data_IF_985720041515
#
_entry.id   IF_985720041515
#
_cell.length_a   1.000
_cell.length_b   1.000
_cell.length_c   1.000
_cell.angle_alpha   90.00
_cell.angle_beta   90.00
_cell.angle_gamma   90.00
#
_symmetry.space_group_name_H-M   'P 1'
#
loop_
_entity.id
_entity.type
_entity.pdbx_description
1 polymer ?
#
# COMPACT_ATOMS: atom_id res chain seq x y z
N UNK A 1 3.46 6.61 10.17
CA UNK A 1 3.86 4.99 9.64
C UNK A 1 5.39 5.06 9.11
N UNK A 2 6.60 4.59 9.24
CA UNK A 2 7.71 4.53 8.56
C UNK A 2 7.43 4.18 7.16
N UNK A 3 6.68 3.24 7.07
CA UNK A 3 6.28 2.77 5.62
C UNK A 3 5.68 3.75 4.38
N UNK A 4 4.40 4.52 5.34
CA UNK A 4 3.83 5.53 4.13
C UNK A 4 4.58 6.75 4.16
N UNK A 5 5.48 6.86 5.17
CA UNK A 5 6.98 8.18 5.29
C UNK A 5 7.39 7.69 4.18
N UNK A 6 8.17 7.00 3.84
CA UNK A 6 9.16 6.42 2.53
C UNK A 6 8.65 6.07 1.39
N UNK A 7 7.17 5.27 1.58
CA UNK A 7 6.19 5.91 0.54
C UNK A 7 5.94 6.93 -0.49
N UNK A 8 5.37 8.19 0.64
CA UNK A 8 6.23 9.89 0.23
C UNK A 8 7.00 10.30 0.12
N UNK A 9 8.10 9.76 0.56
CA UNK A 9 9.53 10.32 -0.02
C UNK A 9 9.86 9.66 -1.03
N UNK A 10 9.65 8.33 -1.70
CA UNK A 10 10.07 7.83 -3.09
C UNK A 10 8.91 8.44 -3.63
N UNK A 11 7.66 8.93 -3.81
CA UNK A 11 6.65 9.87 -4.92
C UNK A 11 7.05 11.50 -4.79
N UNK A 12 7.45 11.43 -3.66
CA UNK A 12 8.51 13.24 -3.66
C UNK A 12 9.37 13.35 -5.15
N UNK A 13 10.22 12.11 -4.60
CA UNK A 13 11.56 12.31 -5.01
C UNK A 13 11.18 11.40 -7.13
N UNK A 14 10.10 10.98 -7.24
CA UNK A 14 9.67 10.36 -8.75
C UNK A 14 9.94 8.87 -8.91
N UNK A 15 10.99 8.38 -7.70
CA UNK A 15 11.22 7.43 -7.79
C UNK A 15 10.36 6.21 -7.60
N UNK A 16 9.26 6.46 -7.24
CA UNK A 16 8.11 5.68 -6.67
C UNK A 16 7.14 5.49 -8.38
N UNK A 17 7.60 6.29 -8.91
CA UNK A 17 7.38 6.25 -10.53
C UNK A 17 7.89 5.69 -11.22
N UNK A 18 8.91 5.63 -11.38
CA UNK A 18 10.22 5.03 -12.10
C UNK A 18 9.80 3.23 -11.86
N UNK A 19 10.24 3.06 -10.46
CA UNK A 19 9.54 1.55 -10.09
C UNK A 19 8.36 1.13 -10.34
N UNK A 20 7.31 1.75 -10.10
CA UNK A 20 5.77 1.25 -10.92
C UNK A 20 6.26 1.00 -12.63
N UNK A 21 6.62 1.67 -12.77
CA UNK A 21 6.84 1.28 -14.40
C UNK A 21 7.77 0.59 -15.54
N UNK A 22 8.77 0.12 -14.16
CA UNK A 22 9.87 -0.81 -14.20
C UNK A 22 9.07 -2.07 -14.15
N UNK A 23 8.25 -2.03 -13.28
CA UNK A 23 7.36 -3.25 -12.52
C UNK A 23 6.85 -4.20 -13.61
N UNK A 24 7.20 -5.54 -13.83
CA UNK A 24 6.06 -6.42 -14.76
C UNK A 24 5.19 -7.00 -13.50
N UNK A 25 5.20 -6.87 -12.82
CA UNK A 25 4.00 -7.80 -11.88
C UNK A 25 3.86 -6.77 -10.38
N UNK A 26 2.73 -7.26 -9.17
CA UNK A 26 2.84 -6.96 -8.08
C UNK A 26 3.98 -7.65 -7.22
N UNK A 27 4.48 -8.72 -7.89
CA UNK A 27 5.47 -9.39 -6.57
C UNK A 27 6.70 -8.76 -7.09
N UNK A 28 7.24 -8.49 -8.16
CA UNK A 28 7.84 -7.57 -8.49
C UNK A 28 8.19 -6.41 -8.12
N UNK A 29 7.04 -5.43 -7.83
CA UNK A 29 6.89 -3.93 -7.08
C UNK A 29 6.97 -4.45 -5.52
N UNK A 30 6.50 -5.16 -5.25
CA UNK A 30 6.80 -5.04 -3.74
C UNK A 30 8.30 -5.46 -3.78
N UNK A 31 8.83 -6.40 -4.56
CA UNK A 31 10.05 -6.48 -3.90
C UNK A 31 11.24 -5.54 -4.23
N UNK A 32 11.24 -4.29 -5.63
CA UNK A 32 11.71 -3.18 -5.32
C UNK A 32 11.01 -1.85 -4.44
N UNK A 33 10.38 -1.76 -4.28
CA UNK A 33 10.16 -1.33 -2.70
C UNK A 33 10.26 -1.88 -1.66
N UNK A 34 10.30 -2.90 -1.47
CA UNK A 34 11.34 -3.31 -0.12
C UNK A 34 12.47 -2.86 -0.02
N UNK A 35 13.09 -3.16 -0.96
CA UNK A 35 14.40 -2.94 -1.10
C UNK A 35 14.63 -1.29 -0.72
N UNK A 36 14.04 -0.87 -1.51
CA UNK A 36 14.13 0.80 -0.96
C UNK A 36 13.72 1.66 -0.12
N UNK A 37 12.76 1.00 0.38
CA UNK A 37 12.57 1.16 1.69
C UNK A 37 12.78 0.74 3.17
N UNK A 38 13.46 -0.37 2.79
CA UNK A 38 14.33 -0.94 3.94
C UNK A 38 13.49 -2.09 4.48
N UNK A 39 12.59 -2.41 3.85
CA UNK A 39 11.26 -3.34 4.29
C UNK A 39 12.03 -4.59 3.86
N UNK A 40 11.38 -5.59 4.27
CA UNK A 40 10.94 -6.87 3.93
C UNK A 40 9.74 -7.38 3.27
N UNK A 41 9.80 -8.27 1.74
CA UNK A 41 8.60 -9.01 0.69
C UNK A 41 7.59 -9.72 1.24
N UNK A 42 6.92 -10.55 1.23
CA UNK A 42 6.57 -11.31 1.03
C UNK A 42 6.45 -12.29 1.96
N UNK A 43 6.04 -11.77 3.70
CA UNK A 43 6.34 -11.96 4.90
C UNK A 43 5.07 -12.55 5.43
N UNK A 44 5.17 -13.83 5.40
CA UNK A 44 4.25 -14.84 6.47
C UNK A 44 4.23 -14.60 7.65
N UNK A 45 3.33 -14.09 8.53
CA UNK A 45 3.54 -14.01 10.26
C UNK A 45 1.48 -14.51 10.51
N UNK A 46 1.82 -15.49 11.33
CA UNK A 46 0.45 -16.22 11.68
C UNK A 46 -0.15 -16.53 10.63
N UNK A 47 0.45 -17.44 9.38
CA UNK A 47 -0.88 -17.53 8.26
C UNK A 47 -1.08 -16.71 7.41
N UNK A 48 -0.53 -15.11 7.58
CA UNK A 48 -1.12 -14.03 6.70
C UNK A 48 0.02 -13.54 6.12
N UNK A 49 0.40 -13.36 4.85
CA UNK A 49 1.15 -12.72 4.06
C UNK A 49 0.78 -11.11 4.47
N UNK A 50 2.42 -10.43 4.23
CA UNK A 50 2.65 -9.30 3.92
C UNK A 50 3.60 -8.64 2.97
N UNK A 51 2.98 -7.83 1.80
CA UNK A 51 3.18 -7.61 0.42
C UNK A 51 4.70 -6.64 0.82
N UNK A 52 4.62 -6.12 2.09
CA UNK A 52 5.83 -5.50 2.55
C UNK A 52 5.91 -5.38 4.19
N UNK A 53 6.56 -5.29 4.67
CA UNK A 53 6.94 -5.35 6.50
C UNK A 53 8.08 -4.47 6.63
N UNK A 54 7.98 -3.47 7.69
CA UNK A 54 9.03 -3.05 8.18
C UNK A 54 8.66 -2.62 9.61
N UNK A 55 9.51 -3.45 10.43
CA UNK A 55 9.04 -3.38 12.09
C UNK A 55 8.27 -3.77 12.23
N UNK A 56 7.46 -3.00 12.88
CA UNK A 56 5.13 -3.37 13.45
C UNK A 56 4.67 -3.37 12.81
N UNK A 57 4.89 -2.26 11.15
CA UNK A 57 4.21 -1.68 10.61
C UNK A 57 3.98 -2.83 8.92
N UNK A 58 2.92 -3.16 8.60
CA UNK A 58 2.79 -4.21 7.27
C UNK A 58 2.21 -2.97 6.42
N UNK A 59 2.12 -3.56 4.97
CA UNK A 59 1.36 -2.86 3.58
C UNK A 59 1.28 -4.12 2.98
N UNK A 60 0.14 -3.62 2.32
CA UNK A 60 -0.77 -4.98 1.81
C UNK A 60 -0.37 -3.47 0.00
N UNK A 61 -0.15 -3.99 -1.04
CA UNK A 61 0.14 -3.48 -2.10
C UNK A 61 -0.67 -4.36 -3.16
N UNK A 62 -1.44 -3.17 -3.68
CA UNK A 62 -2.25 -3.65 -5.03
C UNK A 62 -1.76 -2.66 -6.36
N UNK A 63 -1.46 -3.87 -7.35
CA UNK A 63 -0.87 -3.07 -8.58
C UNK A 63 -2.23 -3.33 -9.60
N UNK A 64 -2.49 -2.05 -10.34
CA UNK A 64 -3.75 -1.44 -10.86
C UNK A 64 -4.93 -2.46 -10.44
N UNK A 65 -5.33 -2.12 -9.27
CA UNK A 65 -6.89 -2.82 -8.68
C UNK A 65 -8.08 -2.10 -9.44
N UNK A 66 -8.83 -3.26 -10.08
CA UNK A 66 -10.92 -2.82 -10.37
C UNK A 66 -11.15 -1.85 -9.30
N UNK A 67 -11.04 -2.14 -8.47
CA UNK A 67 -12.40 -2.08 -7.25
C UNK A 67 -11.15 -0.76 -6.17
N UNK A 68 -11.83 0.09 -5.48
CA UNK A 68 -11.40 0.99 -4.72
C UNK A 68 -11.16 -0.04 -2.95
N UNK A 69 -11.67 -1.17 -3.06
CA UNK A 69 -11.71 -2.08 -1.44
C UNK A 69 -10.55 -3.08 -1.64
N UNK A 70 -9.96 -2.85 -3.14
CA UNK A 70 -9.28 -4.01 -2.88
C UNK A 70 -8.01 -4.04 -2.23
N UNK A 71 -7.14 -5.39 -1.51
CA UNK A 71 -6.70 -5.10 -0.94
C UNK A 71 -6.70 -4.84 0.80
N UNK A 72 -7.95 -4.33 1.34
CA UNK A 72 -8.53 -3.82 2.54
C UNK A 72 -8.78 -5.51 3.13
N UNK A 73 -9.04 -6.09 2.44
CA UNK A 73 -9.52 -7.87 3.36
C UNK A 73 -8.42 -8.88 4.02
N UNK A 74 -7.31 -8.30 3.27
CA UNK A 74 -5.85 -8.68 3.78
C UNK A 74 -5.08 -7.68 4.53
N UNK A 75 -5.56 -6.50 4.23
CA UNK A 75 -5.11 -5.66 5.50
C UNK A 75 -5.92 -5.69 6.80
N UNK A 76 -6.51 -5.82 7.05
CA UNK A 76 -7.84 -6.12 8.17
C UNK A 76 -7.61 -7.98 8.60
N UNK A 77 -6.95 -9.01 7.77
CA UNK A 77 -6.25 -10.21 8.30
C UNK A 77 -4.75 -9.58 8.87
N UNK A 78 -4.30 -8.96 7.92
CA UNK A 78 -2.72 -8.38 8.70
C UNK A 78 -3.11 -7.83 9.90
N UNK A 79 -4.10 -6.67 10.15
CA UNK A 79 -4.17 -6.64 11.65
C UNK A 79 -4.76 -7.08 12.51
N UNK A 80 -5.58 -8.27 12.87
CA UNK A 80 -6.69 -8.51 13.58
C UNK A 80 -6.30 -9.72 13.68
N UNK A 81 -5.72 -10.74 12.30
CA UNK A 81 -5.08 -12.00 13.33
C UNK A 81 -3.77 -11.79 13.16
N UNK A 82 -2.58 -11.56 12.52
CA UNK A 82 -1.07 -11.45 12.18
C UNK A 82 -1.08 -10.28 13.56
N UNK A 83 -1.51 -9.57 13.66
CA UNK A 83 -1.08 -8.82 15.30
C UNK A 83 -0.78 -7.34 15.26
N UNK A 84 0.03 -6.82 13.55
CA UNK A 84 0.45 -5.72 13.15
C UNK A 84 -0.68 -4.53 13.68
N UNK A 85 0.24 -3.28 14.49
CA UNK A 85 -0.76 -2.17 15.06
C UNK A 85 -0.93 -1.48 13.89
N UNK A 86 -0.07 -0.96 13.10
CA UNK A 86 0.02 -0.06 12.55
C UNK A 86 -0.04 -0.82 10.39
N UNK A 87 -1.10 -0.65 9.83
CA UNK A 87 -1.44 -1.48 8.35
C UNK A 87 -1.41 -0.37 7.45
N UNK A 88 -1.47 -0.48 6.29
CA UNK A 88 -2.02 0.56 5.25
C UNK A 88 -2.03 -0.23 4.05
N UNK A 89 -2.84 0.19 2.80
CA UNK A 89 -2.61 -0.18 1.66
C UNK A 89 -2.18 0.56 0.68
N UNK A 90 -1.48 0.26 -0.11
CA UNK A 90 -0.67 0.75 -1.18
C UNK A 90 -2.08 0.25 -2.41
N UNK A 91 -2.66 1.35 -3.16
CA UNK A 91 -3.23 1.16 -4.39
C UNK A 91 -2.49 1.59 -5.53
N UNK A 92 -1.75 1.34 -6.30
CA UNK A 92 -1.65 1.91 -7.59
C UNK A 92 -2.27 1.48 -8.67
N UNK A 93 -2.85 2.81 -9.04
CA UNK A 93 -4.08 2.90 -10.25
C UNK A 93 -3.32 3.65 -11.39
N UNK A 94 -4.10 3.04 -12.65
CA UNK A 94 -4.02 4.19 -13.55
C UNK A 94 -4.28 5.47 -13.61
N UNK A 95 -5.56 5.76 -12.91
CA UNK A 95 -6.06 6.75 -12.79
C UNK A 95 -6.81 6.83 -11.87
N UNK A 96 -7.07 7.81 -11.03
CA UNK A 96 -7.91 8.59 -10.01
C UNK A 96 -9.21 9.14 -10.27
N UNK A 97 -10.49 8.72 -9.50
CA UNK A 97 -11.11 9.34 -9.95
C UNK A 97 -11.88 9.91 -8.10
N UNK A 98 -12.91 10.94 -8.14
CA UNK A 98 -12.62 11.40 -6.42
C UNK A 98 -13.77 10.08 -5.82
N UNK A 99 -14.64 9.56 -6.73
CA UNK A 99 -15.50 8.57 -6.13
C UNK A 99 -14.88 7.71 -5.63
N UNK A 100 -13.10 7.01 -6.55
CA UNK A 100 -12.57 5.98 -5.51
C UNK A 100 -12.08 6.69 -4.14
N UNK A 101 -11.61 7.84 -4.44
CA UNK A 101 -10.76 8.28 -2.82
C UNK A 101 -11.52 8.14 -1.92
N UNK A 102 -12.97 8.73 -2.64
CA UNK A 102 -14.45 8.66 -1.49
C UNK A 102 -14.24 7.26 -0.53
N UNK A 103 -14.45 6.41 -1.86
CA UNK A 103 -14.99 4.53 -1.35
C UNK A 103 -13.32 4.41 -0.70
N UNK A 104 -12.35 4.63 -0.90
CA UNK A 104 -10.85 4.49 0.31
C UNK A 104 -11.33 5.13 1.55
N UNK A 105 -11.49 6.24 1.58
CA UNK A 105 -11.70 6.97 2.83
C UNK A 105 -12.73 6.67 3.81
N UNK A 106 -13.86 6.05 3.08
CA UNK A 106 -14.82 5.52 4.25
C UNK A 106 -14.45 4.45 4.76
N UNK A 107 -13.82 3.66 3.25
CA UNK A 107 -13.09 2.12 4.34
C UNK A 107 -12.05 2.10 5.14
N UNK A 108 -11.22 3.24 5.09
CA UNK A 108 -10.12 3.86 6.08
C UNK A 108 -10.68 4.37 7.47
N UNK A 109 -11.63 5.10 7.03
CA UNK A 109 -12.22 5.47 8.55
C UNK A 109 -12.96 3.88 9.15
N UNK A 110 -13.78 3.51 8.52
CA UNK A 110 -14.12 2.15 8.72
C UNK A 110 -13.37 1.01 9.76
N UNK A 111 -11.95 0.92 9.20
CA UNK A 111 -11.18 -0.04 9.54
C UNK A 111 -9.93 0.42 10.99
N UNK A 112 -9.70 1.69 10.39
CA UNK A 112 -8.81 2.15 11.14
C UNK A 112 -7.36 1.56 10.01
N UNK A 113 -7.30 1.30 8.88
CA UNK A 113 -6.14 1.41 8.08
C UNK A 113 -6.34 2.47 7.21
N UNK A 114 -4.35 2.85 7.24
CA UNK A 114 -4.31 3.91 6.56
C UNK A 114 -3.96 3.80 4.67
N UNK A 115 -4.01 4.06 3.56
CA UNK A 115 -4.20 3.94 2.08
C UNK A 115 -3.38 5.00 1.99
N UNK A 116 -2.69 4.15 0.53
CA UNK A 116 -1.84 5.43 -0.24
C UNK A 116 -2.25 4.91 -1.86
N UNK A 117 -2.76 6.49 -2.43
CA UNK A 117 -3.21 5.65 -3.86
C UNK A 117 -2.29 6.43 -4.59
N UNK A 118 -1.78 5.47 -5.52
CA UNK A 118 -1.06 6.10 -6.68
C UNK A 118 -1.45 6.31 -7.48
N UNK A 119 -1.25 7.48 -8.71
CA UNK A 119 -1.10 7.57 -9.88
C UNK A 119 -0.06 8.30 -10.63
N UNK A 120 0.06 7.37 -11.87
CA UNK A 120 1.31 8.41 -12.49
C UNK A 120 0.60 9.77 -12.93
N UNK A 121 -0.38 10.09 -13.33
CA UNK A 121 -1.44 11.17 -13.21
C UNK A 121 -1.42 12.63 -12.40
N UNK A 122 -1.93 12.25 -11.49
CA UNK A 122 -2.59 12.82 -10.21
C UNK A 122 -1.23 12.79 -8.64
N UNK A 123 0.17 11.74 -9.23
CA UNK A 123 0.78 11.56 -7.96
C UNK A 123 0.18 10.52 -6.89
N UNK A 124 0.77 10.74 -5.35
CA UNK A 124 0.40 10.11 -4.23
C UNK A 124 -0.61 10.87 -3.57
N UNK A 125 -1.70 10.07 -2.93
CA UNK A 125 -2.83 10.33 -2.13
C UNK A 125 -2.90 9.60 -1.16
N UNK A 126 -2.32 10.24 0.26
CA UNK A 126 -2.31 9.50 1.02
C UNK A 126 -4.13 10.12 1.84
N UNK A 127 -4.05 8.97 2.57
CA UNK A 127 -5.60 8.48 3.93
C UNK A 127 -5.26 7.95 5.00
N UNK A 128 -5.63 9.06 5.92
CA UNK A 128 -5.43 8.88 7.00
C UNK A 128 -7.13 8.62 7.74
N UNK A 129 -7.05 7.07 8.21
CA UNK A 129 -8.53 6.76 8.71
C UNK A 129 -8.83 7.65 10.45
#
# INVERSE_FOLDING_TARGET
MKLLHGILHLASSGKLREVVESSRSERELCELLASLLGASAHVVVNGIEADLLLGTEACEVKLYPSRFYSGFGQALALKHVAGFKEVCVLQVVKAVSEGYIEGVRRLCAATGIKAAVFSGVSGLHVIEG
#
